data_IF_307526231925
#
_entry.id   IF_307526231925
#
_cell.length_a   1.000
_cell.length_b   1.000
_cell.length_c   1.000
_cell.angle_alpha   90.00
_cell.angle_beta   90.00
_cell.angle_gamma   90.00
#
_symmetry.space_group_name_H-M   'P 1'
#
loop_
_entity.id
_entity.type
_entity.pdbx_description
1 polymer ?
#
# COMPACT_ATOMS: atom_id res chain seq x y z
N UNK A 1 -29.41 -40.58 -0.36
CA UNK A 1 -29.30 -39.78 0.79
C UNK A 1 -28.56 -37.90 -0.24
N UNK A 2 -29.40 -37.29 0.03
CA UNK A 2 -28.85 -36.03 -0.52
C UNK A 2 -27.08 -35.43 0.46
N UNK A 3 -25.97 -35.41 -0.02
CA UNK A 3 -25.08 -35.44 0.27
C UNK A 3 -25.31 -33.70 1.27
N UNK A 4 -24.13 -34.10 2.35
CA UNK A 4 -24.31 -32.93 3.36
C UNK A 4 -24.23 -31.12 2.57
N UNK A 5 -24.46 -30.47 3.28
CA UNK A 5 -24.55 -29.56 2.57
C UNK A 5 -23.13 -28.34 3.07
N UNK A 6 -23.11 -27.56 2.66
CA UNK A 6 -21.08 -26.74 3.43
C UNK A 6 -21.93 -26.30 4.52
N UNK A 7 -22.57 -26.10 4.96
CA UNK A 7 -23.40 -25.72 6.34
C UNK A 7 -23.31 -26.56 7.62
N UNK A 8 -23.38 -28.05 7.15
CA UNK A 8 -23.39 -29.31 8.29
C UNK A 8 -21.45 -29.14 8.24
N UNK A 9 -21.09 -29.38 7.52
CA UNK A 9 -19.59 -29.13 7.57
C UNK A 9 -19.21 -28.41 8.62
N UNK A 10 -19.60 -27.04 8.68
CA UNK A 10 -18.80 -26.13 9.50
C UNK A 10 -19.35 -26.54 10.99
N UNK A 11 -20.46 -26.69 11.18
CA UNK A 11 -21.44 -27.07 12.57
C UNK A 11 -20.46 -28.41 12.96
N UNK A 12 -20.11 -29.55 12.55
CA UNK A 12 -19.14 -30.98 12.79
C UNK A 12 -17.48 -30.25 12.95
N UNK A 13 -17.17 -29.17 12.41
CA UNK A 13 -16.16 -28.83 12.86
C UNK A 13 -15.52 -28.22 14.25
N UNK A 14 -17.09 -27.48 14.82
CA UNK A 14 -17.09 -26.79 16.02
C UNK A 14 -17.85 -27.45 17.08
N UNK A 15 -17.86 -28.68 17.13
CA UNK A 15 -18.75 -29.45 18.28
C UNK A 15 -17.42 -31.09 18.30
N UNK A 16 -16.37 -30.77 17.75
CA UNK A 16 -15.18 -31.93 18.16
C UNK A 16 -14.67 -31.81 19.40
N UNK A 17 -14.05 -32.61 20.41
CA UNK A 17 -13.10 -32.06 21.40
C UNK A 17 -11.76 -32.32 20.99
N UNK A 18 -11.22 -31.49 21.42
CA UNK A 18 -9.53 -31.30 21.11
C UNK A 18 -8.72 -31.69 20.75
N UNK A 19 -9.00 -32.18 19.34
CA UNK A 19 -7.59 -32.47 18.53
C UNK A 19 -7.17 -31.89 17.40
N UNK A 20 -6.41 -30.14 17.84
CA UNK A 20 -5.54 -29.61 16.83
C UNK A 20 -4.36 -31.04 16.16
N UNK A 21 -4.77 -31.38 15.34
CA UNK A 21 -3.88 -32.58 14.08
C UNK A 21 -3.74 -30.70 13.42
N UNK A 22 -2.49 -30.00 13.71
CA UNK A 22 -1.82 -29.61 12.37
C UNK A 22 -1.77 -29.89 10.97
N UNK A 23 -3.02 -29.72 10.19
CA UNK A 23 -2.97 -30.17 8.50
C UNK A 23 -2.23 -28.87 7.82
N UNK A 24 -0.89 -28.71 7.56
CA UNK A 24 -0.79 -27.38 6.60
C UNK A 24 -1.61 -26.92 5.96
N UNK A 25 -2.09 -25.51 6.26
CA UNK A 25 -3.37 -24.85 5.30
C UNK A 25 -4.06 -24.22 5.79
N UNK A 26 -4.14 -24.54 7.23
CA UNK A 26 -5.30 -23.59 7.98
C UNK A 26 -5.46 -22.88 8.80
N UNK A 27 -5.85 -21.21 7.87
CA UNK A 27 -5.65 -20.40 8.82
C UNK A 27 -7.16 -20.37 10.14
N UNK A 28 -6.25 -20.39 11.36
CA UNK A 28 -7.26 -20.31 12.59
C UNK A 28 -7.50 -18.82 12.91
N UNK A 29 -8.75 -18.52 12.65
CA UNK A 29 -9.19 -17.33 13.14
C UNK A 29 -9.10 -17.08 15.01
N UNK A 30 -9.31 -15.73 15.00
CA UNK A 30 -9.27 -15.59 16.06
C UNK A 30 -10.79 -16.05 17.25
N UNK A 31 -11.26 -16.54 16.75
CA UNK A 31 -12.81 -17.36 17.31
C UNK A 31 -12.81 -18.66 17.13
N UNK A 32 -11.32 -19.07 17.17
CA UNK A 32 -11.08 -20.94 17.34
C UNK A 32 -12.08 -21.39 15.85
N UNK A 33 -12.32 -20.66 14.54
CA UNK A 33 -13.05 -20.61 13.55
C UNK A 33 -12.18 -21.32 12.57
N UNK A 34 -12.00 -22.29 12.17
CA UNK A 34 -10.80 -22.72 11.04
C UNK A 34 -11.84 -22.87 9.94
N UNK A 35 -11.10 -21.59 8.83
CA UNK A 35 -11.83 -21.67 7.47
C UNK A 35 -11.04 -22.81 6.48
N UNK A 36 -11.66 -23.54 6.40
CA UNK A 36 -11.76 -24.71 5.40
C UNK A 36 -11.45 -24.01 4.03
N UNK A 37 -9.81 -23.03 3.57
CA UNK A 37 -10.34 -23.19 1.59
C UNK A 37 -10.17 -24.33 0.96
N UNK A 38 -12.11 -24.94 0.62
CA UNK A 38 -12.37 -25.68 -0.33
C UNK A 38 -11.63 -25.50 -1.51
N UNK A 39 -10.78 -26.42 -2.15
CA UNK A 39 -9.86 -26.22 -3.56
C UNK A 39 -10.58 -25.96 -4.26
N UNK A 40 -12.22 -26.13 -4.54
CA UNK A 40 -13.33 -26.83 -5.50
C UNK A 40 -13.49 -24.98 -6.06
N UNK A 41 -14.04 -24.25 -4.28
CA UNK A 41 -14.24 -23.19 -4.56
C UNK A 41 -13.11 -21.83 -5.06
N UNK A 42 -11.94 -22.30 -4.64
CA UNK A 42 -11.34 -21.71 -5.38
C UNK A 42 -10.92 -21.21 -7.10
N UNK A 43 -11.40 -22.98 -7.64
CA UNK A 43 -11.59 -22.66 -8.49
C UNK A 43 -12.79 -22.01 -9.54
N UNK A 44 -13.79 -21.85 -8.93
CA UNK A 44 -15.02 -21.49 -9.20
C UNK A 44 -14.73 -19.92 -8.92
N UNK A 45 -14.48 -19.54 -7.99
CA UNK A 45 -14.19 -18.01 -7.75
C UNK A 45 -13.13 -17.43 -8.86
N UNK A 46 -11.71 -17.66 -8.88
CA UNK A 46 -10.92 -17.38 -9.54
C UNK A 46 -11.37 -17.55 -10.88
N UNK A 47 -12.18 -16.72 -11.67
CA UNK A 47 -12.30 -16.09 -12.85
C UNK A 47 -11.26 -15.59 -13.17
N UNK A 48 -10.67 -16.10 -14.31
CA UNK A 48 -9.71 -15.26 -15.10
C UNK A 48 -10.22 -14.59 -16.11
N UNK A 49 -10.36 -13.59 -15.99
CA UNK A 49 -10.75 -11.88 -16.66
C UNK A 49 -9.54 -12.26 -17.31
N UNK A 50 -9.41 -12.33 -18.92
CA UNK A 50 -8.46 -12.17 -19.82
C UNK A 50 -9.11 -11.07 -20.26
N UNK A 51 -8.47 -9.46 -20.44
CA UNK A 51 -9.28 -8.31 -20.95
C UNK A 51 -8.69 -8.33 -22.17
N UNK A 52 -9.31 -7.41 -23.12
CA UNK A 52 -8.13 -7.16 -24.63
C UNK A 52 -7.40 -6.10 -24.22
N UNK A 53 -6.22 -6.17 -25.02
CA UNK A 53 -5.01 -4.75 -24.81
C UNK A 53 -6.18 -3.26 -24.64
N UNK A 54 -7.00 -3.16 -25.55
CA UNK A 54 -7.68 -1.77 -25.09
C UNK A 54 -8.34 -1.81 -23.66
N UNK A 55 -8.87 -2.99 -23.21
CA UNK A 55 -9.37 -2.56 -21.86
C UNK A 55 -8.43 -2.87 -20.60
N UNK A 56 -7.16 -3.72 -20.84
CA UNK A 56 -6.08 -3.80 -20.28
C UNK A 56 -5.70 -1.98 -19.76
N UNK A 57 -5.33 -1.94 -21.40
CA UNK A 57 -4.83 0.17 -21.10
C UNK A 57 -6.03 0.60 -20.04
N UNK A 58 -7.25 0.48 -20.40
CA UNK A 58 -8.27 1.65 -20.10
C UNK A 58 -8.16 0.84 -18.10
N UNK A 59 -8.29 -0.20 -17.77
CA UNK A 59 -8.24 -0.81 -16.56
C UNK A 59 -7.02 -0.01 -15.52
N UNK A 60 -5.85 -0.52 -16.65
CA UNK A 60 -4.45 0.12 -15.53
C UNK A 60 -4.59 1.99 -15.74
N UNK A 61 -4.91 2.48 -16.38
CA UNK A 61 -5.36 4.16 -16.92
C UNK A 61 -6.31 4.27 -14.65
N UNK A 62 -7.66 3.95 -15.02
CA UNK A 62 -8.16 3.89 -13.73
C UNK A 62 -7.71 3.97 -12.68
N UNK A 63 -7.26 2.23 -12.42
CA UNK A 63 -6.15 2.04 -11.55
C UNK A 63 -4.69 2.99 -11.32
N UNK A 64 -4.55 3.87 -12.02
CA UNK A 64 -3.11 4.84 -11.69
C UNK A 64 -3.80 6.23 -11.07
N UNK A 65 -4.82 6.52 -11.77
CA UNK A 65 -5.50 7.51 -11.59
C UNK A 65 -6.13 7.50 -10.13
N UNK A 66 -7.10 6.48 -9.72
CA UNK A 66 -7.37 5.88 -8.45
C UNK A 66 -6.35 5.69 -7.09
N UNK A 67 -5.19 5.25 -7.78
CA UNK A 67 -4.13 5.07 -6.85
C UNK A 67 -3.36 6.54 -6.97
N UNK A 68 -3.22 7.37 -7.64
CA UNK A 68 -2.92 8.53 -7.33
C UNK A 68 -3.40 9.25 -6.61
N UNK A 69 -4.95 9.38 -6.33
CA UNK A 69 -5.86 10.31 -5.98
C UNK A 69 -5.93 9.68 -4.88
N UNK A 70 -6.17 8.77 -3.98
CA UNK A 70 -5.75 8.12 -2.87
C UNK A 70 -4.26 8.44 -2.20
N UNK A 71 -3.44 8.50 -2.98
CA UNK A 71 -2.45 8.91 -2.48
C UNK A 71 -2.24 10.28 -2.10
N UNK A 72 -2.86 11.04 -2.82
CA UNK A 72 -2.96 12.40 -2.45
C UNK A 72 -4.18 13.28 -1.40
N UNK A 73 -5.42 12.35 -1.81
CA UNK A 73 -5.93 12.12 -0.57
C UNK A 73 -5.52 11.74 1.42
N UNK A 74 -4.66 10.74 1.27
CA UNK A 74 -3.38 10.61 2.16
C UNK A 74 -2.79 11.46 3.07
N UNK A 75 -1.95 12.06 2.03
CA UNK A 75 -1.00 12.81 2.07
C UNK A 75 -1.96 14.40 2.55
N UNK A 76 -3.02 14.64 2.21
CA UNK A 76 -3.69 15.76 2.32
C UNK A 76 -4.14 15.58 4.36
N UNK A 77 -4.63 14.11 4.43
CA UNK A 77 -4.88 13.88 5.89
C UNK A 77 -3.53 14.33 6.58
N UNK A 78 -2.46 13.80 5.99
CA UNK A 78 -1.44 13.61 7.02
C UNK A 78 -1.09 15.54 7.44
N UNK A 79 -1.13 16.17 6.65
CA UNK A 79 -0.93 17.65 6.34
C UNK A 79 -1.72 17.75 7.51
N UNK A 80 -2.83 17.74 7.13
CA UNK A 80 -4.37 18.10 8.35
C UNK A 80 -4.29 17.80 9.38
N UNK A 81 -3.18 16.58 10.11
CA UNK A 81 -3.17 16.17 11.27
C UNK A 81 -4.59 15.01 11.46
N UNK A 82 -5.20 14.78 10.47
CA UNK A 82 -6.31 13.60 10.59
C UNK A 82 -5.64 12.09 10.05
N UNK A 83 -4.46 11.96 9.67
CA UNK A 83 -4.03 10.95 10.00
C UNK A 83 -2.97 10.10 10.69
N UNK A 84 -3.48 8.91 11.20
CA UNK A 84 -2.25 8.56 12.13
C UNK A 84 -1.17 8.43 11.90
N UNK A 85 -0.09 8.77 12.47
CA UNK A 85 1.66 8.49 11.87
C UNK A 85 2.07 7.10 11.90
N UNK A 86 1.33 6.34 12.95
CA UNK A 86 1.61 5.20 12.80
C UNK A 86 0.76 3.95 11.52
N UNK A 87 0.32 4.54 10.68
CA UNK A 87 0.21 4.24 9.22
C UNK A 87 1.69 4.51 8.57
N UNK A 88 2.38 5.26 8.79
CA UNK A 88 3.14 5.27 8.21
C UNK A 88 4.48 4.36 7.90
N UNK A 89 4.50 3.56 6.36
CA UNK A 89 5.24 2.16 6.64
C UNK A 89 6.41 2.86 6.27
N UNK A 90 7.92 2.38 6.77
CA UNK A 90 9.09 2.55 6.47
C UNK A 90 9.96 1.75 5.37
N UNK A 91 11.12 2.01 4.78
CA UNK A 91 11.67 1.20 4.07
C UNK A 91 11.28 -0.70 4.64
N UNK A 92 11.68 -0.86 5.62
CA UNK A 92 11.75 -2.42 6.12
C UNK A 92 10.39 -2.85 5.63
N UNK A 93 9.48 -2.27 5.80
CA UNK A 93 7.99 -2.84 5.67
C UNK A 93 7.72 -2.69 4.28
N UNK A 94 8.21 -2.01 3.05
CA UNK A 94 8.95 -1.89 2.05
C UNK A 94 8.89 -2.89 1.23
N UNK A 95 10.45 -3.31 1.97
CA UNK A 95 11.17 -4.46 1.69
C UNK A 95 10.27 -5.66 2.04
N UNK A 96 9.50 -5.89 3.43
CA UNK A 96 9.03 -7.22 3.65
C UNK A 96 7.92 -7.52 2.89
N UNK A 97 6.76 -6.40 2.21
CA UNK A 97 5.54 -6.67 1.06
C UNK A 97 6.70 -6.55 -0.15
N UNK A 98 7.75 -6.28 -0.81
CA UNK A 98 8.21 -6.48 -1.78
C UNK A 98 8.73 -8.20 -1.81
N UNK A 99 9.35 -8.79 -0.46
CA UNK A 99 9.31 -9.93 -0.56
C UNK A 99 8.40 -11.26 -0.73
N UNK A 100 7.24 -10.55 0.25
CA UNK A 100 6.50 -11.20 0.05
C UNK A 100 5.31 -11.45 -1.29
N UNK A 101 5.60 -10.08 -1.82
CA UNK A 101 4.91 -10.13 -3.31
C UNK A 101 5.83 -10.54 -4.20
N UNK A 102 7.07 -10.91 -3.96
CA UNK A 102 7.46 -11.89 -5.17
C UNK A 102 7.43 -13.19 -5.11
N UNK A 103 7.19 -13.87 -3.69
CA UNK A 103 6.80 -15.03 -3.31
C UNK A 103 5.38 -15.63 -4.17
N UNK A 104 4.42 -14.67 -4.04
CA UNK A 104 3.02 -14.43 -4.24
C UNK A 104 3.13 -14.85 -5.94
N UNK A 105 4.22 -14.58 -6.65
CA UNK A 105 4.46 -14.41 -8.38
C UNK A 105 4.32 -13.46 -9.13
N UNK A 106 4.93 -13.28 -10.32
CA UNK A 106 5.55 -12.30 -11.12
C UNK A 106 4.65 -11.50 -11.23
N UNK A 107 3.39 -11.76 -11.18
CA UNK A 107 2.01 -10.89 -10.92
C UNK A 107 2.13 -10.10 -10.27
N UNK A 108 2.18 -10.61 -8.66
CA UNK A 108 1.95 -9.94 -8.15
C UNK A 108 2.62 -9.11 -7.14
N UNK A 109 4.05 -9.19 -8.01
CA UNK A 109 5.33 -8.39 -7.61
C UNK A 109 5.47 -7.50 -8.89
N UNK A 110 4.97 -7.06 -10.00
CA UNK A 110 4.90 -6.29 -11.01
C UNK A 110 3.44 -5.57 -10.61
N UNK A 111 2.25 -5.79 -9.93
CA UNK A 111 1.74 -5.17 -9.45
C UNK A 111 1.73 -4.40 -8.03
N UNK A 112 2.90 -4.61 -7.47
CA UNK A 112 3.49 -3.95 -6.12
C UNK A 112 4.82 -3.01 -6.75
N UNK A 113 5.50 -3.36 -7.84
CA UNK A 113 6.31 -1.88 -7.92
C UNK A 113 5.22 -0.89 -9.14
N UNK A 114 4.52 -1.35 -9.66
CA UNK A 114 3.80 -0.57 -10.70
C UNK A 114 3.01 0.60 -9.35
N UNK A 115 2.66 -0.36 -8.22
CA UNK A 115 1.98 0.76 -6.92
C UNK A 115 3.08 1.75 -6.45
N UNK A 116 4.44 1.07 -6.15
CA UNK A 116 5.66 2.32 -5.87
C UNK A 116 5.67 2.56 -6.65
N UNK A 117 5.85 2.84 -7.90
CA UNK A 117 6.23 3.84 -9.13
C UNK A 117 5.13 4.91 -8.73
N UNK A 118 3.76 4.45 -9.20
CA UNK A 118 2.98 5.48 -8.85
C UNK A 118 2.82 6.25 -7.77
N UNK A 119 3.18 5.75 -6.67
CA UNK A 119 3.34 6.50 -5.31
C UNK A 119 4.45 7.57 -5.53
N UNK A 120 5.56 6.90 -5.64
CA UNK A 120 6.76 7.90 -5.44
C UNK A 120 6.68 8.95 -6.93
N UNK A 121 6.26 8.73 -7.72
CA UNK A 121 5.80 9.97 -8.83
C UNK A 121 4.49 10.95 -8.01
N UNK A 122 3.60 10.56 -7.73
CA UNK A 122 2.75 11.36 -6.57
C UNK A 122 3.55 12.21 -6.06
N UNK A 123 4.05 11.67 -5.42
CA UNK A 123 4.61 12.09 -3.89
C UNK A 123 6.07 12.93 -4.75
N UNK A 124 6.98 12.95 -5.36
CA UNK A 124 7.49 13.95 -6.38
C UNK A 124 7.08 14.90 -6.88
N UNK A 125 5.86 14.57 -7.24
CA UNK A 125 4.81 15.96 -7.53
C UNK A 125 4.25 16.94 -6.33
N UNK A 126 4.52 16.67 -5.19
CA UNK A 126 3.97 17.38 -3.75
C UNK A 126 4.84 18.68 -4.11
N UNK A 127 4.40 19.46 -3.19
CA UNK A 127 4.60 21.09 -2.91
C UNK A 127 5.77 21.00 -1.74
N UNK A 128 6.91 20.15 -2.00
CA UNK A 128 8.15 19.82 -0.97
C UNK A 128 9.12 20.00 -1.27
N UNK A 129 9.59 21.34 -0.99
CA UNK A 129 10.35 22.06 -1.84
C UNK A 129 12.31 21.13 -2.30
N UNK A 130 12.02 19.63 -1.44
CA UNK A 130 13.06 18.92 -1.72
C UNK A 130 12.59 18.03 -2.47
N UNK A 131 11.55 17.80 -3.41
CA UNK A 131 10.87 17.18 -4.64
C UNK A 131 10.70 18.29 -5.63
N UNK A 132 10.54 17.39 -6.95
CA UNK A 132 10.67 18.10 -8.07
C UNK A 132 9.24 18.71 -8.35
N UNK A 133 7.94 18.83 -7.53
CA UNK A 133 7.00 19.24 -7.28
C UNK A 133 7.26 20.73 -6.48
N UNK A 134 8.26 20.90 -5.41
CA UNK A 134 8.39 22.23 -5.03
C UNK A 134 9.68 23.18 -6.23
N UNK A 135 10.71 22.54 -6.40
CA UNK A 135 10.89 23.13 -7.48
C UNK A 135 9.71 23.96 -8.97
N UNK A 136 9.01 22.95 -9.14
CA UNK A 136 7.93 23.28 -9.94
C UNK A 136 6.71 24.64 -9.08
N UNK A 137 6.71 24.34 -7.67
CA UNK A 137 6.35 25.85 -6.90
C UNK A 137 7.17 27.12 -7.09
N UNK A 138 8.68 26.64 -6.68
CA UNK A 138 9.59 28.05 -6.93
C UNK A 138 9.26 28.52 -8.40
N UNK A 139 9.66 27.87 -9.68
CA UNK A 139 9.25 28.43 -10.69
C UNK A 139 8.39 29.45 -11.22
N UNK A 140 7.49 28.58 -10.50
CA UNK A 140 5.36 29.08 -10.84
C UNK A 140 5.41 30.35 -9.85
N UNK A 141 5.75 30.33 -8.70
CA UNK A 141 6.36 31.84 -7.94
C UNK A 141 7.34 32.85 -8.80
N UNK A 142 8.06 32.42 -9.25
CA UNK A 142 8.83 33.34 -9.92
C UNK A 142 8.81 33.75 -11.51
N UNK A 143 7.81 32.82 -12.10
CA UNK A 143 7.38 33.16 -13.35
C UNK A 143 6.39 34.05 -13.09
N UNK A 144 5.03 34.11 -11.81
CA UNK A 144 3.92 35.31 -11.38
C UNK A 144 4.83 36.42 -11.11
N UNK A 145 5.83 36.55 -10.14
CA UNK A 145 6.58 37.85 -10.03
C UNK A 145 7.40 38.62 -10.76
N UNK A 146 7.73 37.57 -12.05
CA UNK A 146 8.54 38.48 -13.21
C UNK A 146 9.95 38.45 -12.69
N UNK A 147 10.77 38.08 -11.55
CA UNK A 147 11.70 37.90 -10.71
C UNK A 147 12.37 36.66 -10.33
N UNK A 148 13.36 36.36 -10.45
CA UNK A 148 13.77 35.02 -9.66
C UNK A 148 13.83 35.09 -7.71
N UNK A 149 13.07 34.02 -7.55
CA UNK A 149 13.39 33.85 -5.80
C UNK A 149 14.65 34.43 -5.70
N UNK A 150 14.98 34.85 -4.35
CA UNK A 150 16.24 34.80 -3.88
C UNK A 150 17.10 33.62 -3.16
N UNK A 151 18.27 33.08 -3.33
CA UNK A 151 19.06 32.15 -2.97
C UNK A 151 19.01 31.56 -1.93
N UNK A 152 18.27 32.62 -0.73
CA UNK A 152 17.84 32.62 0.54
C UNK A 152 16.93 32.01 0.78
N UNK A 153 15.90 32.67 -0.17
CA UNK A 153 14.10 31.72 0.34
C UNK A 153 14.08 30.08 -0.48
N UNK A 154 15.30 30.12 -1.43
CA UNK A 154 15.11 28.70 -1.97
C UNK A 154 15.89 27.73 -1.23
N UNK A 155 17.31 28.36 -0.63
CA UNK A 155 18.06 27.68 0.57
C UNK A 155 17.43 27.41 1.85
N UNK A 156 16.56 28.59 2.32
CA UNK A 156 15.69 27.67 3.91
C UNK A 156 14.82 27.04 3.22
N UNK A 157 13.82 26.92 1.98
CA UNK A 157 12.83 25.75 1.79
C UNK A 157 13.26 24.88 1.67
N UNK A 158 14.84 24.36 1.44
CA UNK A 158 15.32 23.52 1.18
C UNK A 158 15.65 23.00 2.14
N UNK A 159 16.19 23.45 3.44
CA UNK A 159 16.88 23.04 4.65
C UNK A 159 15.04 22.62 5.14
N UNK A 160 14.28 23.25 5.40
CA UNK A 160 12.99 22.84 5.79
C UNK A 160 12.53 21.61 5.34
N UNK A 161 12.12 21.61 4.38
CA UNK A 161 12.11 19.86 3.73
C UNK A 161 12.52 18.85 3.72
N UNK A 162 14.31 19.21 3.79
CA UNK A 162 15.09 18.05 4.17
C UNK A 162 14.87 17.72 5.82
N UNK A 163 14.89 18.54 6.93
CA UNK A 163 14.13 18.60 8.30
C UNK A 163 12.65 17.74 8.53
N UNK A 164 11.97 17.89 7.31
CA UNK A 164 10.37 17.68 7.59
C UNK A 164 10.92 16.03 6.70
N UNK A 165 11.73 15.72 5.75
CA UNK A 165 11.81 15.02 5.08
C UNK A 165 12.44 13.72 6.27
N UNK A 166 13.47 13.95 6.89
CA UNK A 166 14.07 13.18 7.65
C UNK A 166 13.41 13.15 9.16
N UNK A 167 13.04 14.01 9.77
CA UNK A 167 11.76 13.36 10.21
C UNK A 167 10.97 12.18 10.05
N UNK A 168 9.87 12.43 9.12
CA UNK A 168 9.47 12.00 8.48
C UNK A 168 9.80 9.88 8.05
N UNK A 169 11.20 10.12 7.91
CA UNK A 169 12.34 9.17 7.77
C UNK A 169 12.26 7.98 9.29
N UNK A 170 12.73 9.19 10.29
CA UNK A 170 13.27 9.12 11.71
C UNK A 170 11.48 7.76 12.15
N UNK A 171 10.69 8.60 12.46
CA UNK A 171 9.41 8.03 12.65
C UNK A 171 8.35 6.37 11.70
N UNK A 172 8.94 6.45 10.30
CA UNK A 172 8.99 5.87 9.73
C UNK A 172 9.72 4.06 9.81
N UNK A 173 11.21 4.53 10.37
CA UNK A 173 11.89 3.72 10.79
C UNK A 173 11.50 3.27 12.11
N UNK A 174 11.18 4.21 13.27
CA UNK A 174 10.56 3.58 14.20
C UNK A 174 9.38 2.71 14.49
N UNK A 175 8.26 3.32 13.45
CA UNK A 175 7.13 2.38 13.59
C UNK A 175 6.84 1.00 12.62
N UNK A 176 8.46 1.03 11.88
CA UNK A 176 9.24 0.04 11.45
C UNK A 176 9.77 -1.40 12.60
N UNK A 177 10.42 -0.63 13.31
CA UNK A 177 11.13 -1.62 14.03
C UNK A 177 10.15 -2.03 15.18
N UNK A 178 9.14 -1.02 15.96
CA UNK A 178 8.08 -1.31 16.39
C UNK A 178 6.97 -2.50 16.16
N UNK A 179 6.91 -2.16 14.79
CA UNK A 179 6.27 -3.84 14.04
C UNK A 179 7.17 -4.86 14.07
N UNK A 180 8.21 -4.90 14.01
CA UNK A 180 8.89 -5.93 13.80
C UNK A 180 9.18 -7.04 14.98
N UNK A 181 9.39 -6.24 15.99
CA UNK A 181 9.81 -6.46 17.62
C UNK A 181 8.89 -6.50 18.72
N UNK A 182 7.79 -5.82 18.15
CA UNK A 182 6.56 -5.47 19.28
C UNK A 182 5.54 -6.46 19.40
#
# INVERSE_FOLDING_TARGET
>A
GVPPGPHDKILAAATGPGSVEQSAGVLVGRAGLAAQADKEWDKTIRYRYTPSVAQAFELGWNKTVNYSWTTLKFFGKLVTGNASLNHISGPLTIADVAGQSAKLGLQSYLEFLALVSISLGVLNLLPVPVLDGGHLVFYTAEWIRGKPLSERIQAVGLRFGLAAMLLMMAVAFFNDINRLFG
#
